data_IF_028283670923
#
_entry.id   IF_028283670923
#
_cell.length_a   1.000
_cell.length_b   1.000
_cell.length_c   1.000
_cell.angle_alpha   90.00
_cell.angle_beta   90.00
_cell.angle_gamma   90.00
#
_symmetry.space_group_name_H-M   'P 1'
#
loop_
_entity.id
_entity.type
_entity.pdbx_description
1 polymer ?
#
# COMPACT_ATOMS: atom_id res chain seq x y z
N UNK A 1 7.55 -5.40 -8.44
CA UNK A 1 8.21 -5.10 -9.44
C UNK A 1 7.54 -3.25 -10.24
N UNK A 2 8.85 -2.46 -10.13
CA UNK A 2 8.29 -0.65 -10.50
C UNK A 2 7.86 -1.00 -11.85
N UNK A 3 6.21 -0.25 -11.99
CA UNK A 3 5.68 -0.06 -13.71
C UNK A 3 6.05 0.74 -13.97
N UNK A 4 7.46 2.25 -13.70
CA UNK A 4 8.06 2.77 -14.18
C UNK A 4 9.58 3.25 -13.71
N UNK A 5 10.41 3.23 -14.50
CA UNK A 5 12.23 3.34 -14.16
C UNK A 5 11.69 4.74 -13.64
N UNK A 6 13.25 4.51 -12.33
CA UNK A 6 13.56 6.28 -12.11
C UNK A 6 13.70 7.34 -12.87
N UNK A 7 14.36 6.77 -14.32
CA UNK A 7 14.94 7.55 -15.36
C UNK A 7 13.37 8.04 -15.77
N UNK A 8 12.53 7.28 -15.96
CA UNK A 8 11.07 7.44 -16.64
C UNK A 8 10.21 8.72 -16.13
N UNK A 9 10.76 8.15 -14.46
CA UNK A 9 9.76 9.27 -13.12
C UNK A 9 10.28 10.69 -13.36
N UNK A 10 11.81 10.60 -13.37
CA UNK A 10 12.72 11.58 -12.89
C UNK A 10 11.97 12.66 -14.80
N UNK A 11 11.87 12.36 -15.87
CA UNK A 11 11.87 12.88 -16.82
C UNK A 11 10.16 13.74 -16.69
N UNK A 12 9.45 12.97 -16.21
CA UNK A 12 8.09 13.52 -15.94
C UNK A 12 7.97 14.30 -14.39
N UNK A 13 9.05 14.75 -13.70
CA UNK A 13 9.23 15.66 -12.32
C UNK A 13 9.96 16.61 -13.04
N UNK A 14 10.10 16.61 -13.81
CA UNK A 14 11.12 17.90 -14.84
C UNK A 14 10.34 18.48 -15.32
N UNK A 15 8.94 18.50 -15.47
CA UNK A 15 7.87 18.89 -16.13
C UNK A 15 7.29 19.78 -15.47
N UNK A 16 7.55 19.46 -14.25
CA UNK A 16 6.68 20.40 -12.85
C UNK A 16 7.15 21.62 -13.10
N UNK A 17 8.35 21.71 -13.14
CA UNK A 17 9.18 23.54 -12.65
C UNK A 17 9.68 23.36 -11.25
N UNK A 18 9.87 21.67 -10.98
CA UNK A 18 11.05 22.21 -9.45
C UNK A 18 12.30 22.72 -9.59
N UNK A 19 12.57 23.06 -8.71
CA UNK A 19 14.12 23.66 -8.16
C UNK A 19 15.16 22.47 -8.39
N UNK A 20 15.96 23.10 -9.20
CA UNK A 20 17.33 22.11 -9.42
C UNK A 20 17.33 20.88 -8.31
N UNK A 21 17.77 21.73 -6.92
CA UNK A 21 18.49 21.47 -6.03
C UNK A 21 16.99 20.06 -5.63
N UNK A 22 15.91 20.60 -5.86
CA UNK A 22 15.01 19.36 -4.64
C UNK A 22 14.80 18.43 -6.10
N UNK A 23 14.59 18.11 -7.42
CA UNK A 23 14.69 17.56 -8.28
C UNK A 23 16.56 16.45 -7.78
N UNK A 24 17.56 17.13 -7.34
CA UNK A 24 18.36 16.39 -7.13
C UNK A 24 18.08 15.16 -5.44
N UNK A 25 17.39 16.29 -4.46
CA UNK A 25 17.19 15.13 -3.09
C UNK A 25 15.78 14.20 -4.10
N UNK A 26 15.37 14.39 -4.66
CA UNK A 26 14.15 13.26 -4.74
C UNK A 26 14.67 12.33 -5.24
N UNK A 27 15.82 12.48 -6.33
CA UNK A 27 16.76 11.20 -7.27
C UNK A 27 17.24 10.37 -5.82
N UNK A 28 18.37 10.86 -5.20
CA UNK A 28 18.77 10.53 -3.88
C UNK A 28 18.17 9.78 -3.36
N UNK A 29 16.70 10.83 -2.76
CA UNK A 29 15.80 9.56 -1.56
C UNK A 29 15.19 8.48 -2.59
N UNK A 30 15.08 8.46 -4.47
CA UNK A 30 14.46 7.12 -4.66
C UNK A 30 15.33 6.10 -4.85
N UNK A 31 17.22 6.68 -5.01
CA UNK A 31 17.78 5.53 -5.47
C UNK A 31 18.02 4.98 -4.22
N UNK A 32 18.54 5.72 -2.72
CA UNK A 32 17.99 5.11 -1.95
C UNK A 32 17.60 4.16 -1.34
N UNK A 33 16.32 3.59 -2.29
CA UNK A 33 15.03 2.40 -1.61
C UNK A 33 15.57 1.19 -1.41
N UNK A 34 16.58 0.38 -1.69
CA UNK A 34 17.23 -0.75 -0.72
C UNK A 34 17.74 -0.46 0.56
N UNK A 35 17.84 0.92 0.84
CA UNK A 35 17.71 1.21 2.56
C UNK A 35 16.57 1.22 3.21
N UNK A 36 15.52 1.67 2.26
CA UNK A 36 14.22 2.10 3.19
C UNK A 36 13.42 0.77 4.04
N UNK A 37 13.73 1.02 5.44
CA UNK A 37 13.44 0.90 6.69
C UNK A 37 12.27 1.42 7.19
N UNK A 38 11.48 0.49 9.01
CA UNK A 38 11.01 1.69 9.26
C UNK A 38 12.15 2.95 10.06
N UNK A 39 13.69 1.81 10.44
CA UNK A 39 14.63 2.79 11.09
C UNK A 39 15.45 3.64 9.72
N UNK A 40 15.08 3.52 8.52
CA UNK A 40 15.78 4.35 8.05
C UNK A 40 15.05 5.69 7.86
N UNK A 41 13.66 5.71 7.53
CA UNK A 41 12.67 6.60 8.55
C UNK A 41 12.59 7.74 9.46
N UNK A 42 12.71 6.40 10.78
CA UNK A 42 13.52 7.51 11.98
C UNK A 42 14.66 8.15 11.84
N UNK A 43 15.64 8.13 11.25
CA UNK A 43 16.14 8.77 10.83
C UNK A 43 16.31 10.55 10.13
N UNK A 44 14.60 10.62 9.71
CA UNK A 44 14.83 11.41 8.76
C UNK A 44 13.18 12.11 9.27
N UNK A 45 12.83 11.83 10.22
CA UNK A 45 11.68 12.57 11.26
C UNK A 45 12.05 14.03 11.45
N UNK A 46 13.56 14.03 11.64
CA UNK A 46 13.29 15.48 12.34
C UNK A 46 12.55 16.61 11.53
N UNK A 47 12.29 17.69 12.22
CA UNK A 47 10.99 18.85 11.62
C UNK A 47 10.12 18.24 10.73
N UNK A 48 9.33 17.06 11.08
CA UNK A 48 8.21 16.43 10.32
C UNK A 48 7.47 15.78 10.77
N UNK A 49 6.40 16.72 11.47
CA UNK A 49 5.14 16.02 12.40
C UNK A 49 4.24 15.04 12.06
N UNK A 50 4.61 15.08 10.74
CA UNK A 50 3.75 14.11 10.27
C UNK A 50 4.39 12.72 9.69
N UNK A 51 5.66 12.70 9.50
CA UNK A 51 6.13 11.86 9.59
C UNK A 51 6.71 10.79 10.75
N UNK A 52 6.72 11.69 12.05
CA UNK A 52 6.73 11.20 13.05
C UNK A 52 5.53 10.42 13.53
N UNK A 53 4.38 11.03 13.49
CA UNK A 53 3.53 10.33 13.57
C UNK A 53 3.11 9.17 12.75
N UNK A 54 3.71 9.48 11.40
CA UNK A 54 3.08 8.08 11.01
C UNK A 54 4.21 6.90 11.32
N UNK A 55 5.23 7.27 11.92
CA UNK A 55 6.46 6.13 12.50
C UNK A 55 5.96 5.46 13.77
N UNK A 56 5.44 6.71 14.27
CA UNK A 56 4.84 6.01 16.09
C UNK A 56 3.46 4.97 15.43
N UNK A 57 2.80 5.11 14.51
CA UNK A 57 1.33 4.42 14.15
C UNK A 57 1.92 3.13 13.55
N UNK A 58 3.07 3.20 12.64
CA UNK A 58 3.84 2.09 12.23
C UNK A 58 4.25 1.12 13.44
N UNK A 59 4.94 2.00 14.24
CA UNK A 59 5.92 1.17 15.46
C UNK A 59 4.82 0.01 16.49
N UNK A 60 3.56 0.97 16.51
CA UNK A 60 2.23 0.04 16.92
C UNK A 60 1.56 -1.23 15.95
N UNK A 61 1.54 -0.51 14.79
CA UNK A 61 1.16 -1.96 14.56
C UNK A 61 1.74 -2.96 13.98
N UNK A 62 3.22 -2.84 14.08
CA UNK A 62 4.53 -3.96 13.85
C UNK A 62 4.32 -4.34 15.02
N UNK A 63 3.98 -3.74 16.56
CA UNK A 63 3.95 -4.71 17.80
C UNK A 63 2.31 -4.98 17.67
N UNK A 64 1.37 -4.72 16.96
CA UNK A 64 0.07 -5.36 17.16
C UNK A 64 0.15 -6.94 15.66
N UNK A 65 1.19 -6.73 14.53
CA UNK A 65 1.60 -8.09 14.02
C UNK A 65 2.15 -9.13 14.24
N UNK A 66 3.27 -8.46 15.10
CA UNK A 66 4.12 -9.63 16.21
C UNK A 66 3.08 -9.97 17.12
N UNK A 67 2.47 -9.19 18.22
CA UNK A 67 1.52 -10.14 18.45
C UNK A 67 0.41 -11.13 18.43
N UNK A 68 -0.11 -11.02 17.31
CA UNK A 68 -1.21 -11.82 16.56
C UNK A 68 -0.33 -13.02 15.26
N UNK A 69 0.99 -13.20 15.43
CA UNK A 69 2.05 -13.94 14.48
C UNK A 69 1.67 -13.78 13.39
N UNK A 70 1.52 -12.86 12.66
CA UNK A 70 1.10 -12.70 11.63
C UNK A 70 2.63 -11.47 10.35
N UNK A 71 3.29 -11.63 11.60
CA UNK A 71 4.67 -9.85 10.99
C UNK A 71 5.52 -10.72 10.40
N UNK A 72 5.99 -12.10 9.94
CA UNK A 72 6.67 -12.49 8.75
C UNK A 72 5.80 -12.80 7.56
N UNK A 73 4.60 -12.63 7.66
CA UNK A 73 3.60 -12.39 6.04
C UNK A 73 3.33 -10.96 5.96
N UNK A 74 4.36 -9.91 6.42
CA UNK A 74 3.78 -8.81 6.17
C UNK A 74 5.11 -7.67 5.89
N UNK A 75 5.19 -6.89 4.81
CA UNK A 75 6.62 -6.46 4.71
C UNK A 75 5.50 -4.66 4.32
N UNK A 76 7.14 -3.96 5.09
CA UNK A 76 6.57 -2.40 4.69
C UNK A 76 7.19 -2.04 3.66
N UNK A 77 6.23 -0.89 2.77
CA UNK A 77 6.58 -0.73 1.51
C UNK A 77 5.86 0.50 1.40
N UNK A 78 6.98 1.32 1.00
CA UNK A 78 7.26 3.15 1.60
C UNK A 78 6.22 3.88 -0.05
N UNK A 79 6.46 2.66 -1.24
CA UNK A 79 6.13 3.23 -2.28
C UNK A 79 4.38 2.54 -2.45
N UNK A 80 3.46 2.10 -1.14
CA UNK A 80 2.42 1.92 -1.42
C UNK A 80 1.47 3.37 -1.32
N UNK A 81 1.22 4.39 -2.18
CA UNK A 81 0.81 5.31 -2.09
C UNK A 81 -0.39 4.78 -2.90
N UNK A 82 -1.24 4.73 -2.52
CA UNK A 82 -2.86 4.58 -2.85
C UNK A 82 -3.70 6.34 -3.37
N UNK A 83 -5.06 6.48 -4.10
CA UNK A 83 -5.50 7.74 -4.24
C UNK A 83 -5.07 8.48 -3.27
N UNK A 84 -4.40 9.60 -3.26
CA UNK A 84 -3.90 10.28 -2.41
C UNK A 84 -4.80 11.25 -1.10
N UNK A 85 -6.26 11.29 -1.33
CA UNK A 85 -7.21 11.90 -1.06
C UNK A 85 -8.35 11.09 0.25
N UNK A 86 -8.39 10.12 0.14
CA UNK A 86 -9.15 9.67 1.36
C UNK A 86 -8.16 8.54 2.55
N UNK A 87 -7.36 7.91 2.00
CA UNK A 87 -6.00 7.60 3.70
C UNK A 87 -6.17 8.20 4.04
N UNK A 88 -5.80 8.50 5.53
CA UNK A 88 -5.22 9.06 6.53
C UNK A 88 -4.06 8.56 7.66
N UNK A 89 -4.08 7.07 7.32
CA UNK A 89 -2.86 6.50 8.23
C UNK A 89 -2.70 5.21 7.34
N UNK A 90 -2.78 4.26 8.31
CA UNK A 90 -2.22 2.53 8.02
C UNK A 90 -2.67 2.68 6.67
N UNK A 91 -1.63 2.02 5.39
CA UNK A 91 -2.40 1.26 3.74
C UNK A 91 -1.80 -0.02 3.60
N UNK A 92 -2.46 -0.96 3.54
CA UNK A 92 -2.17 -2.12 3.45
C UNK A 92 -2.91 -3.14 2.15
N UNK A 93 -1.57 -3.62 1.11
CA UNK A 93 -2.47 -4.94 0.22
C UNK A 93 -1.95 -6.10 0.19
N UNK A 94 -2.87 -6.92 -0.02
CA UNK A 94 -3.16 -8.32 0.39
C UNK A 94 -2.48 -9.20 -1.41
N UNK A 95 -1.69 -9.85 -1.39
CA UNK A 95 -1.18 -10.58 -2.58
C UNK A 95 -1.03 -12.09 -1.64
N UNK A 96 -1.39 -13.06 -3.27
CA UNK A 96 -1.03 -14.23 -2.51
C UNK A 96 0.61 -14.76 -2.53
N UNK A 97 0.77 -15.69 -1.54
CA UNK A 97 2.20 -16.02 -0.98
C UNK A 97 2.73 -16.82 -2.05
N UNK A 98 2.23 -17.25 -2.95
CA UNK A 98 2.75 -17.74 -4.14
C UNK A 98 3.05 -17.19 -5.32
N UNK A 99 2.75 -16.20 -5.10
CA UNK A 99 3.11 -15.05 -6.47
C UNK A 99 2.21 -15.89 -7.87
N UNK A 100 1.21 -16.46 -8.00
CA UNK A 100 0.53 -17.15 -8.79
C UNK A 100 -0.17 -15.88 -9.44
N UNK A 101 -0.78 -15.41 -8.81
CA UNK A 101 -1.26 -14.07 -9.13
C UNK A 101 -0.07 -12.60 -8.95
N UNK A 102 0.02 -11.55 -9.55
CA UNK A 102 1.01 -10.75 -9.38
C UNK A 102 -0.18 -9.49 -9.04
N UNK A 103 -1.49 -9.65 -9.22
CA UNK A 103 -2.30 -7.90 -8.45
C UNK A 103 -2.57 -8.75 -6.81
N UNK A 104 -3.07 -7.45 -6.77
CA UNK A 104 -3.23 -7.39 -5.19
C UNK A 104 -4.74 -7.82 -5.00
N UNK A 105 -4.97 -9.11 -4.19
CA UNK A 105 -6.47 -9.78 -3.74
C UNK A 105 -6.95 -9.03 -2.89
N UNK A 106 -7.11 -7.99 -2.55
CA UNK A 106 -7.61 -7.14 -1.52
C UNK A 106 -6.64 -5.93 -1.06
N UNK A 107 -6.98 -4.75 -0.60
CA UNK A 107 -6.32 -3.95 0.09
C UNK A 107 -7.63 -2.99 1.15
N UNK A 108 -6.49 -2.05 1.95
CA UNK A 108 -7.33 -1.17 2.41
C UNK A 108 -6.57 -0.39 3.38
N UNK A 109 -6.98 0.22 4.25
CA UNK A 109 -6.50 1.27 5.30
C UNK A 109 -7.30 2.01 6.12
N UNK A 110 -6.54 3.08 6.99
CA UNK A 110 -7.13 4.03 7.55
C UNK A 110 -7.95 5.57 7.05
N UNK A 111 -9.09 5.99 7.24
CA UNK A 111 -9.78 7.16 6.08
C UNK A 111 -10.54 7.78 7.40
N UNK A 112 -10.29 8.63 7.65
CA UNK A 112 -10.93 8.97 9.06
C UNK A 112 -11.86 10.35 8.25
N UNK A 113 -11.71 10.86 7.37
CA UNK A 113 -12.39 11.60 6.43
C UNK A 113 -14.37 11.19 5.91
N UNK A 114 -13.98 9.98 5.51
CA UNK A 114 -14.81 9.46 4.54
C UNK A 114 -16.37 10.05 5.19
N UNK A 115 -16.73 9.05 6.26
CA UNK A 115 -17.77 9.61 6.86
C UNK A 115 -18.39 11.04 7.13
N UNK A 116 -17.25 12.15 7.12
CA UNK A 116 -17.69 13.43 7.45
C UNK A 116 -17.72 14.23 6.29
N UNK A 117 -17.52 13.53 5.19
CA UNK A 117 -17.56 14.16 3.97
C UNK A 117 -19.00 13.43 3.21
N UNK A 118 -19.18 12.09 3.94
CA UNK A 118 -20.66 11.86 3.33
C UNK A 118 -21.71 12.60 3.66
N UNK A 119 -21.68 12.85 5.09
CA UNK A 119 -22.15 13.47 5.89
C UNK A 119 -22.39 15.49 5.63
N UNK A 120 -21.59 15.77 5.02
CA UNK A 120 -21.00 17.12 4.70
C UNK A 120 -21.29 17.78 5.99
N UNK A 121 -20.43 17.22 7.03
CA UNK A 121 -19.89 17.44 8.28
C UNK A 121 -18.13 17.69 8.41
N UNK A 122 -17.85 19.09 9.22
CA UNK A 122 -16.30 19.21 9.19
C UNK A 122 -16.27 18.11 10.56
N UNK A 123 -16.71 17.41 11.12
CA UNK A 123 -16.35 15.84 12.21
C UNK A 123 -15.76 15.23 11.11
N UNK A 124 -14.31 14.84 12.08
CA UNK A 124 -13.93 13.28 12.07
C UNK A 124 -14.49 11.88 12.26
N UNK A 125 -14.13 11.03 11.86
CA UNK A 125 -14.76 9.47 12.63
C UNK A 125 -13.70 8.79 12.19
N UNK A 126 -13.00 7.94 13.52
CA UNK A 126 -11.65 7.36 13.01
C UNK A 126 -12.46 5.82 11.99
N UNK A 127 -12.10 5.27 10.87
CA UNK A 127 -12.56 4.64 10.71
C UNK A 127 -11.39 3.65 9.57
N UNK A 128 -11.27 2.38 9.64
CA UNK A 128 -10.66 1.38 9.01
C UNK A 128 -11.20 0.90 8.08
N UNK A 129 -10.86 0.19 7.06
CA UNK A 129 -11.27 -1.10 6.37
C UNK A 129 -10.37 -1.89 5.65
N UNK A 130 -11.21 -2.61 4.97
CA UNK A 130 -10.49 -3.74 3.84
C UNK A 130 -11.59 -4.06 2.79
N UNK A 131 -10.69 -4.38 1.74
CA UNK A 131 -12.08 -5.23 0.90
C UNK A 131 -11.18 -6.04 -0.13
N UNK A 132 -11.31 -6.50 -0.56
CA UNK A 132 -11.35 -8.10 -1.26
C UNK A 132 -11.69 -7.94 -2.64
N UNK A 133 -10.86 -8.39 -3.41
CA UNK A 133 -11.53 -8.69 -5.01
C UNK A 133 -11.61 -10.09 -5.25
N UNK A 134 -12.97 -9.87 -5.06
CA UNK A 134 -13.51 -11.44 -5.64
C UNK A 134 -13.24 -12.27 -7.02
N UNK A 135 -13.02 -11.45 -7.85
CA UNK A 135 -12.89 -11.38 -9.05
C UNK A 135 -11.16 -12.33 -9.73
N UNK A 136 -10.66 -11.83 -8.77
CA UNK A 136 -9.07 -12.12 -8.62
C UNK A 136 -8.49 -13.25 -7.65
N UNK A 137 -9.42 -13.38 -6.71
CA UNK A 137 -9.86 -14.61 -5.60
C UNK A 137 -10.22 -15.94 -6.68
N UNK A 138 -11.39 -15.71 -6.94
CA UNK A 138 -11.84 -16.80 -7.90
C UNK A 138 -10.82 -17.42 -8.96
N UNK A 139 -10.45 -16.15 -9.54
CA UNK A 139 -9.12 -16.82 -10.65
C UNK A 139 -8.25 -17.47 -10.47
N UNK A 140 -7.59 -16.97 -8.98
CA UNK A 140 -6.41 -17.62 -8.15
C UNK A 140 -7.05 -19.22 -7.37
N UNK A 141 -8.30 -19.33 -7.21
CA UNK A 141 -9.05 -20.70 -7.35
C UNK A 141 -9.04 -21.69 -7.82
N UNK A 142 -9.65 -21.44 -9.52
CA UNK A 142 -9.42 -21.89 -10.50
C UNK A 142 -8.25 -22.23 -10.80
N UNK A 143 -7.51 -21.58 -10.71
CA UNK A 143 -6.31 -22.34 -11.22
C UNK A 143 -5.34 -23.05 -10.20
N UNK A 144 -5.70 -22.89 -8.68
CA UNK A 144 -5.48 -24.03 -7.68
C UNK A 144 -5.94 -25.52 -7.98
N UNK A 145 -6.95 -25.81 -9.02
CA UNK A 145 -7.66 -26.50 -9.20
C UNK A 145 -9.03 -26.80 -8.15
N UNK A 146 -9.32 -25.85 -7.58
CA UNK A 146 -10.59 -25.81 -6.54
C UNK A 146 -11.87 -26.13 -6.57
N UNK A 147 -11.81 -25.44 -8.25
CA UNK A 147 -13.40 -25.96 -9.15
C UNK A 147 -13.32 -27.25 -9.49
N UNK A 148 -13.69 -27.92 -8.66
CA UNK A 148 -13.87 -29.79 -9.37
C UNK A 148 -14.41 -29.30 -10.81
N UNK A 149 -13.73 -29.69 -11.87
CA UNK A 149 -14.61 -29.90 -13.20
C UNK A 149 -15.84 -29.90 -12.75
N UNK A 150 -16.20 -29.25 -12.80
CA UNK A 150 -18.22 -29.16 -13.33
C UNK A 150 -18.20 -30.98 -14.37
N UNK A 151 -18.39 -31.64 -14.17
CA UNK A 151 -18.55 -32.62 -15.14
C UNK A 151 -19.44 -32.35 -16.70
N UNK A 152 -18.83 -32.17 -17.28
CA UNK A 152 -19.35 -31.85 -18.97
C UNK A 152 -20.76 -32.85 -19.01
N UNK A 153 -21.91 -31.92 -18.77
CA UNK A 153 -23.22 -32.39 -18.83
C UNK A 153 -23.34 -32.21 -20.56
N UNK A 154 -22.94 -33.25 -21.05
CA UNK A 154 -23.48 -33.47 -22.62
C UNK A 154 -25.23 -33.24 -21.99
N UNK A 155 -26.07 -32.27 -22.62
CA UNK A 155 -27.13 -32.46 -23.37
C UNK A 155 -27.25 -32.59 -24.75
N UNK A 156 -28.08 -33.76 -25.27
CA UNK A 156 -28.06 -34.45 -26.47
C UNK A 156 -28.79 -33.20 -27.17
#
# INVERSE_FOLDING_TARGET
MEKVSVEAMMRELVKLELAENCLLDIRSFIESKSEWTIEYFKGLEQDNPDLQQGLVELDELSAYLVRLDIADMCRFNPFLARVLEVYTGTIYEIFLEDGTIRSSIGSGGRYDNAIGRLLKSGQTFSTVGISFGLDVILYAFEQSGGVGKRASKRVL
#
